data_IF_259565407766
#
_entry.id   IF_259565407766
#
_cell.length_a   1.000
_cell.length_b   1.000
_cell.length_c   1.000
_cell.angle_alpha   90.00
_cell.angle_beta   90.00
_cell.angle_gamma   90.00
#
_symmetry.space_group_name_H-M   'P 1'
#
loop_
_entity.id
_entity.type
_entity.pdbx_description
1 polymer ?
#
# COMPACT_ATOMS: atom_id res chain seq x y z
N UNK A 1 3.78 23.47 -22.86
CA UNK A 1 3.11 22.41 -24.24
C UNK A 1 2.10 21.71 -23.25
N UNK A 2 1.22 20.88 -24.12
CA UNK A 2 -0.13 20.95 -23.77
C UNK A 2 -0.07 19.13 -22.74
N UNK A 3 -0.06 18.77 -21.82
CA UNK A 3 -0.28 17.73 -21.21
C UNK A 3 -1.69 16.77 -21.83
N UNK A 4 -1.52 16.08 -22.65
CA UNK A 4 -2.13 14.83 -23.07
C UNK A 4 -2.53 14.44 -22.25
N UNK A 5 -4.02 13.85 -21.95
CA UNK A 5 -4.85 13.27 -21.27
C UNK A 5 -5.00 11.59 -22.10
N UNK A 6 -4.66 10.70 -21.06
CA UNK A 6 -4.59 9.02 -21.19
C UNK A 6 -5.68 9.01 -20.66
N UNK A 7 -6.47 8.52 -21.50
CA UNK A 7 -7.90 7.74 -20.68
C UNK A 7 -7.52 6.39 -21.22
N UNK A 8 -7.05 4.99 -19.88
CA UNK A 8 -7.55 4.19 -20.02
C UNK A 8 -7.64 3.35 -19.13
N UNK A 9 -8.47 2.49 -18.70
CA UNK A 9 -9.06 2.10 -17.15
C UNK A 9 -8.35 1.05 -16.98
N UNK A 10 -7.67 0.13 -17.72
CA UNK A 10 -7.09 -1.53 -17.25
C UNK A 10 -5.65 -2.15 -17.45
N UNK A 11 -5.12 -1.61 -17.80
CA UNK A 11 -3.79 -1.88 -16.85
C UNK A 11 -2.59 -0.85 -16.45
N UNK A 12 -2.64 -0.64 -15.25
CA UNK A 12 -0.56 -0.02 -14.50
C UNK A 12 -0.09 0.51 -15.29
N UNK A 13 0.49 1.63 -15.09
CA UNK A 13 1.23 2.84 -15.18
C UNK A 13 0.70 3.92 -15.68
N UNK A 14 -0.21 4.47 -14.95
CA UNK A 14 -0.59 5.89 -15.21
C UNK A 14 -0.78 6.66 -13.79
N UNK A 15 -0.71 7.91 -13.48
CA UNK A 15 -0.61 8.60 -12.56
C UNK A 15 -1.55 8.71 -11.18
N UNK A 16 -2.19 7.77 -11.90
CA UNK A 16 -3.73 7.25 -10.75
C UNK A 16 -3.05 6.44 -9.44
N UNK A 17 -3.46 6.98 -8.10
CA UNK A 17 -3.07 6.70 -7.13
C UNK A 17 -3.46 5.52 -6.70
N UNK A 18 -1.94 4.80 -6.60
CA UNK A 18 -2.28 2.81 -6.42
C UNK A 18 -3.45 2.78 -5.19
N UNK A 19 -3.92 1.85 -5.25
CA UNK A 19 -4.83 1.78 -4.03
C UNK A 19 -4.59 -0.18 -3.31
N UNK A 20 -4.09 -0.35 -2.31
CA UNK A 20 -3.86 -1.82 -1.97
C UNK A 20 -4.89 -2.67 -2.30
N UNK A 21 -5.13 -3.55 -2.42
CA UNK A 21 -5.96 -4.93 -2.56
C UNK A 21 -5.91 -5.29 -1.77
N UNK A 22 -7.36 -5.47 -0.71
CA UNK A 22 -7.65 -5.92 0.35
C UNK A 22 -7.18 -5.40 1.68
N UNK A 23 -6.88 -3.95 1.38
CA UNK A 23 -6.34 -3.54 2.87
C UNK A 23 -6.97 -3.86 4.40
N UNK A 24 -8.29 -3.87 4.05
CA UNK A 24 -8.95 -4.08 5.20
C UNK A 24 -8.85 -4.93 5.86
N UNK A 25 -8.93 -6.09 5.30
CA UNK A 25 -8.90 -7.33 5.58
C UNK A 25 -7.28 -7.66 5.82
N UNK A 26 -6.74 -7.60 5.20
CA UNK A 26 -5.12 -7.65 5.39
C UNK A 26 -4.59 -7.01 6.91
N UNK A 27 -5.51 -6.05 7.40
CA UNK A 27 -4.71 -5.38 8.61
C UNK A 27 -5.81 -5.65 9.80
N UNK A 28 -6.83 -6.23 9.07
CA UNK A 28 -7.79 -6.82 10.33
C UNK A 28 -7.31 -8.16 10.81
N UNK A 29 -6.76 -9.25 9.73
CA UNK A 29 -6.38 -10.21 9.80
C UNK A 29 -4.67 -10.40 11.02
N UNK A 30 -4.00 -9.66 9.96
CA UNK A 30 -2.48 -9.39 10.67
C UNK A 30 -2.77 -8.69 12.03
N UNK A 31 -3.74 -8.11 12.48
CA UNK A 31 -3.77 -7.06 13.86
C UNK A 31 -2.87 -6.56 14.14
N UNK A 32 -2.36 -6.00 13.62
CA UNK A 32 -0.51 -5.03 14.23
C UNK A 32 -1.06 -4.44 15.15
N UNK A 33 0.23 -4.64 15.91
CA UNK A 33 0.02 -4.02 17.49
C UNK A 33 1.14 -3.21 17.26
N UNK A 34 1.29 -2.00 18.74
CA UNK A 34 2.52 -1.32 18.86
C UNK A 34 3.49 -1.82 19.31
N UNK A 35 4.90 -1.74 19.13
CA UNK A 35 6.14 -2.45 19.02
C UNK A 35 6.15 -3.70 18.43
N UNK A 36 5.75 -4.26 17.48
CA UNK A 36 5.68 -5.02 16.83
C UNK A 36 6.54 -4.78 15.77
N UNK A 37 7.44 -6.21 15.16
CA UNK A 37 7.96 -5.91 14.25
C UNK A 37 7.39 -7.02 12.90
N UNK A 38 7.19 -6.08 12.10
CA UNK A 38 6.55 -6.92 10.82
C UNK A 38 7.34 -6.78 9.65
N UNK A 39 7.59 -7.82 8.87
CA UNK A 39 7.73 -8.01 7.30
C UNK A 39 7.02 -7.88 6.12
N UNK A 40 7.35 -6.97 5.48
CA UNK A 40 6.58 -6.50 4.22
C UNK A 40 7.40 -7.22 2.81
N UNK A 41 7.27 -8.54 2.51
CA UNK A 41 7.80 -9.06 1.42
C UNK A 41 7.82 -8.67 0.05
N UNK A 42 7.12 -8.06 0.54
CA UNK A 42 6.23 -7.51 -1.28
C UNK A 42 5.75 -6.23 -1.36
N UNK A 43 7.01 -5.35 -0.94
CA UNK A 43 6.90 -3.56 -0.52
C UNK A 43 6.22 -3.01 -1.18
N UNK A 44 6.42 -3.21 -2.91
CA UNK A 44 5.55 -2.22 -4.23
C UNK A 44 5.23 -1.02 -3.98
N UNK A 45 4.44 -0.76 -4.17
CA UNK A 45 4.32 1.32 -4.05
C UNK A 45 3.82 1.45 -2.32
N UNK A 46 4.47 0.26 -1.22
CA UNK A 46 4.34 0.89 0.16
C UNK A 46 2.78 1.14 0.94
N UNK A 47 1.72 0.70 0.24
CA UNK A 47 0.90 1.26 0.68
C UNK A 47 0.07 -0.01 2.01
N UNK A 48 0.95 -0.74 2.02
CA UNK A 48 0.42 -1.79 3.18
C UNK A 48 1.23 -1.39 4.08
N UNK A 49 2.51 -1.52 3.87
CA UNK A 49 3.77 -0.57 5.00
C UNK A 49 3.12 0.69 5.58
N UNK A 50 2.78 1.51 4.67
CA UNK A 50 2.52 3.02 5.30
C UNK A 50 1.06 2.82 6.32
N UNK A 51 0.07 1.63 6.22
CA UNK A 51 -0.84 1.57 7.14
C UNK A 51 -0.44 0.85 8.29
N UNK A 52 0.58 -0.44 7.83
CA UNK A 52 0.52 -1.05 9.52
C UNK A 52 1.86 -0.44 10.18
N UNK A 53 2.52 1.09 9.98
CA UNK A 53 3.30 1.64 10.66
C UNK A 53 2.01 2.72 11.21
N UNK A 54 1.01 3.15 10.61
CA UNK A 54 0.10 3.89 11.46
C UNK A 54 -0.97 3.45 12.14
N UNK A 55 -0.63 1.89 12.57
CA UNK A 55 -0.84 1.37 13.99
C UNK A 55 0.28 1.00 15.00
N UNK A 56 1.01 1.57 14.49
CA UNK A 56 2.54 1.54 15.97
C UNK A 56 3.45 0.66 15.85
N UNK A 57 3.20 -0.25 14.69
CA UNK A 57 4.05 -1.45 14.63
C UNK A 57 5.32 -0.64 13.86
N UNK A 58 6.48 -1.31 13.86
CA UNK A 58 7.65 -1.05 12.97
C UNK A 58 7.85 -2.32 11.75
N UNK A 59 8.24 -1.54 10.54
CA UNK A 59 8.54 -2.84 9.62
C UNK A 59 9.55 -2.85 8.82
N UNK A 60 10.05 -3.87 8.25
CA UNK A 60 11.01 -4.04 7.34
C UNK A 60 10.62 -4.62 6.06
N UNK A 61 10.84 -4.19 5.01
CA UNK A 61 10.49 -3.93 3.81
C UNK A 61 11.61 -4.43 2.65
#
# INVERSE_FOLDING_TARGET
MMAGHGDDPHAVGGPARHIPVLLAEVLDALAPQAGETIVDGTFGAGGYTSAILARGASVSA
#
